data_IF_363328201070
#
_entry.id   IF_363328201070
#
_cell.length_a   1.000
_cell.length_b   1.000
_cell.length_c   1.000
_cell.angle_alpha   90.00
_cell.angle_beta   90.00
_cell.angle_gamma   90.00
#
_symmetry.space_group_name_H-M   'P 1'
#
loop_
_entity.id
_entity.type
_entity.pdbx_description
1 polymer ?
#
# COMPACT_ATOMS: atom_id res chain seq x y z
N UNK A 1 19.42 24.48 3.86
CA UNK A 1 18.26 23.47 3.27
C UNK A 1 17.42 23.63 4.41
N UNK A 2 16.23 23.35 4.30
CA UNK A 2 15.13 23.70 5.06
C UNK A 2 14.34 21.77 5.24
N UNK A 3 14.01 21.45 6.32
CA UNK A 3 14.02 20.06 6.82
C UNK A 3 13.26 19.27 5.28
N UNK A 4 12.51 19.47 4.40
CA UNK A 4 12.32 18.98 3.36
C UNK A 4 12.84 18.59 2.54
N UNK A 5 13.73 20.01 2.06
CA UNK A 5 15.02 19.66 1.35
C UNK A 5 16.26 18.67 1.54
N UNK A 6 16.27 18.85 2.69
CA UNK A 6 17.85 17.68 3.74
C UNK A 6 16.79 16.63 3.15
N UNK A 7 15.48 16.27 3.64
CA UNK A 7 14.96 14.69 3.32
C UNK A 7 14.87 14.26 1.94
N UNK A 8 14.23 15.16 0.73
CA UNK A 8 14.49 15.01 -0.66
C UNK A 8 15.83 14.69 -0.77
N UNK A 9 17.25 15.53 -0.55
CA UNK A 9 18.21 15.23 -0.65
C UNK A 9 19.25 14.32 -0.51
N UNK A 10 18.38 13.41 1.03
CA UNK A 10 18.97 12.53 1.23
C UNK A 10 18.84 11.30 0.39
N UNK A 11 17.49 11.02 -0.11
CA UNK A 11 16.80 10.24 -0.51
C UNK A 11 17.52 10.13 -1.75
N UNK A 12 17.71 11.23 -2.72
CA UNK A 12 18.35 10.79 -3.90
C UNK A 12 19.86 10.56 -3.88
N UNK A 13 21.09 11.38 -2.83
CA UNK A 13 22.14 10.91 -3.03
C UNK A 13 22.30 9.08 -1.75
N UNK A 14 21.68 9.13 -1.38
CA UNK A 14 21.50 7.21 -1.01
C UNK A 14 20.55 6.25 -2.23
N UNK A 15 19.63 6.62 -2.71
CA UNK A 15 19.37 6.42 -4.13
C UNK A 15 20.54 6.34 -5.45
N UNK A 16 20.94 7.18 -5.63
CA UNK A 16 22.15 7.18 -6.55
C UNK A 16 23.19 6.01 -6.07
N UNK A 17 23.75 6.42 -5.21
CA UNK A 17 24.51 5.63 -4.39
C UNK A 17 24.55 4.10 -4.58
N UNK A 18 23.36 3.91 -3.83
CA UNK A 18 23.56 2.26 -3.58
C UNK A 18 23.38 1.68 -5.03
N UNK A 19 22.81 2.39 -5.80
CA UNK A 19 22.55 1.88 -7.53
C UNK A 19 23.36 1.44 -8.15
N UNK A 20 24.57 3.07 -8.05
CA UNK A 20 26.09 2.84 -8.93
C UNK A 20 26.35 1.70 -7.96
N UNK A 21 26.59 1.20 -6.55
CA UNK A 21 27.28 0.46 -5.87
C UNK A 21 27.40 -0.79 -6.25
N UNK A 22 26.14 -1.03 -6.63
CA UNK A 22 25.30 -2.44 -7.15
C UNK A 22 25.51 -2.70 -8.26
N UNK A 23 25.80 -1.23 -9.04
CA UNK A 23 26.01 -1.52 -10.40
C UNK A 23 24.59 -1.90 -11.01
N UNK A 24 23.82 -2.22 -10.89
CA UNK A 24 22.21 -2.25 -11.32
C UNK A 24 21.02 -1.70 -10.73
N UNK A 25 20.01 -1.36 -10.66
CA UNK A 25 18.84 -0.55 -10.35
C UNK A 25 17.75 0.65 -10.83
N UNK A 26 17.21 1.14 -9.97
CA UNK A 26 16.72 2.52 -10.75
C UNK A 26 16.44 3.54 -10.30
N UNK A 27 17.71 4.45 -10.24
CA UNK A 27 17.81 5.70 -9.46
C UNK A 27 16.89 6.54 -10.27
N UNK A 28 16.29 6.40 -11.64
CA UNK A 28 15.42 7.86 -11.47
C UNK A 28 14.25 8.61 -11.00
N UNK A 29 13.56 7.13 -10.64
CA UNK A 29 11.99 7.31 -10.11
C UNK A 29 12.46 7.77 -8.64
N UNK A 30 13.05 7.25 -7.59
CA UNK A 30 13.54 7.88 -6.55
C UNK A 30 14.13 9.21 -6.62
N UNK A 31 14.91 9.51 -7.39
CA UNK A 31 15.11 10.92 -7.40
C UNK A 31 14.44 11.88 -8.26
N UNK A 32 13.08 11.33 -8.90
CA UNK A 32 12.38 12.61 -9.28
C UNK A 32 10.97 12.63 -7.81
N UNK A 33 10.21 11.57 -7.22
CA UNK A 33 9.60 10.98 -6.90
C UNK A 33 10.20 11.94 -4.89
N UNK A 34 11.96 12.25 -4.85
CA UNK A 34 11.83 12.73 -3.81
C UNK A 34 11.15 13.68 -2.96
N UNK A 35 10.72 14.77 -3.47
CA UNK A 35 10.29 15.52 -2.58
C UNK A 35 8.55 15.32 -2.53
N UNK A 36 8.25 14.83 -3.41
CA UNK A 36 7.04 13.54 -2.47
C UNK A 36 6.93 13.00 -1.31
N UNK A 37 7.69 12.41 -1.61
CA UNK A 37 8.20 11.90 -0.45
C UNK A 37 8.47 12.25 1.05
N UNK A 38 9.24 13.30 0.83
CA UNK A 38 9.92 14.66 2.12
C UNK A 38 8.55 15.09 2.25
N UNK A 39 7.46 15.59 1.51
CA UNK A 39 6.29 15.55 1.78
C UNK A 39 5.32 14.55 2.88
N UNK A 40 5.31 13.57 2.06
CA UNK A 40 4.60 12.54 2.94
C UNK A 40 5.09 12.08 3.99
N UNK A 41 6.10 11.65 4.22
CA UNK A 41 6.96 11.17 5.35
C UNK A 41 6.90 11.95 6.56
N UNK A 42 6.75 13.27 6.23
CA UNK A 42 7.45 14.41 7.51
C UNK A 42 6.25 14.97 8.39
N UNK A 43 5.08 15.30 6.92
CA UNK A 43 4.11 15.69 7.52
C UNK A 43 2.77 15.16 7.74
N UNK A 44 2.88 14.33 6.54
CA UNK A 44 1.50 13.74 6.65
C UNK A 44 1.31 11.82 7.00
N UNK A 45 2.05 11.10 7.32
CA UNK A 45 2.35 9.55 7.62
C UNK A 45 2.46 9.76 9.16
N UNK A 46 1.82 8.48 9.38
CA UNK A 46 1.44 8.54 10.94
C UNK A 46 1.94 6.91 10.94
N UNK A 47 3.12 6.76 11.55
CA UNK A 47 3.39 5.78 11.56
C UNK A 47 4.40 5.56 12.50
N UNK A 48 5.09 4.14 13.77
CA UNK A 48 5.39 4.69 14.24
C UNK A 48 7.10 3.29 14.16
N UNK A 49 8.61 3.89 13.38
CA UNK A 49 9.57 3.40 13.17
C UNK A 49 9.46 1.86 14.22
N UNK A 50 9.45 2.23 15.40
CA UNK A 50 9.83 1.18 16.66
C UNK A 50 9.25 0.47 16.46
N UNK A 51 7.99 0.38 16.15
CA UNK A 51 6.68 -1.05 15.85
C UNK A 51 6.27 -0.71 14.52
N UNK A 52 6.48 -1.88 13.60
CA UNK A 52 5.93 -1.80 12.24
C UNK A 52 4.71 -2.41 12.30
N UNK A 53 4.31 -2.99 13.90
CA UNK A 53 3.19 -3.89 13.74
C UNK A 53 2.24 -2.91 14.51
N UNK A 54 2.29 -1.61 14.62
CA UNK A 54 1.41 -1.24 14.77
C UNK A 54 0.12 -0.72 14.29
N UNK A 55 -1.23 -1.73 15.20
CA UNK A 55 -2.29 -1.63 14.14
C UNK A 55 -2.57 -0.57 13.32
N UNK A 56 -3.28 0.74 14.02
CA UNK A 56 -3.33 2.06 13.63
C UNK A 56 -2.61 2.66 12.81
N UNK A 57 -1.48 1.97 12.52
CA UNK A 57 -0.22 3.15 11.61
C UNK A 57 -0.87 3.07 9.84
N UNK A 58 -0.83 4.45 9.59
CA UNK A 58 -0.88 4.40 7.93
C UNK A 58 0.08 3.21 7.00
N UNK A 59 -0.98 3.06 5.62
CA UNK A 59 -0.08 2.23 5.34
C UNK A 59 0.35 2.71 4.03
N UNK A 60 1.83 2.47 3.79
CA UNK A 60 2.69 3.52 2.38
C UNK A 60 2.59 2.04 1.58
N UNK A 61 2.37 2.25 0.12
CA UNK A 61 2.51 1.70 -0.89
C UNK A 61 3.49 1.71 -2.14
N UNK A 62 4.62 1.44 -2.33
CA UNK A 62 4.89 1.66 -3.41
C UNK A 62 4.97 0.82 -4.54
N UNK A 63 3.86 0.93 -5.34
CA UNK A 63 3.24 0.70 -6.49
C UNK A 63 4.63 0.42 -8.19
N UNK A 64 4.98 1.46 -7.85
CA UNK A 64 6.39 1.36 -8.70
C UNK A 64 7.75 0.93 -8.24
N UNK A 65 7.21 -0.25 -8.02
CA UNK A 65 8.22 -1.43 -6.70
C UNK A 65 9.66 -1.18 -7.25
N UNK A 66 9.69 -1.16 -8.86
CA UNK A 66 11.44 -0.69 -9.04
C UNK A 66 12.12 0.30 -8.26
N UNK A 67 11.03 1.36 -7.84
CA UNK A 67 11.94 2.43 -7.29
C UNK A 67 11.96 2.43 -5.83
N UNK A 68 12.55 0.84 -5.78
CA UNK A 68 13.05 1.06 -4.03
C UNK A 68 13.62 1.80 -3.63
N UNK A 69 14.52 1.73 -4.21
CA UNK A 69 15.90 2.62 -3.15
C UNK A 69 14.87 4.39 -2.86
N UNK A 70 13.79 4.44 -3.11
CA UNK A 70 12.86 5.83 -2.48
C UNK A 70 12.76 5.26 -1.15
N UNK A 71 11.77 4.30 -1.04
CA UNK A 71 11.47 3.39 0.32
C UNK A 71 12.43 3.24 1.00
N UNK A 72 13.54 2.18 1.31
CA UNK A 72 14.33 1.77 1.70
C UNK A 72 15.36 3.02 2.21
N UNK A 73 15.69 4.32 1.44
CA UNK A 73 16.09 5.41 2.00
C UNK A 73 15.14 5.97 3.12
N UNK A 74 14.10 5.96 2.52
CA UNK A 74 12.88 6.85 3.82
C UNK A 74 12.70 6.26 5.03
N UNK A 75 12.74 4.40 4.84
CA UNK A 75 12.47 3.98 5.88
C UNK A 75 14.06 3.28 6.74
N UNK A 76 15.36 4.10 6.10
CA UNK A 76 16.30 4.24 6.69
C UNK A 76 16.54 5.82 7.54
N UNK A 77 16.06 6.84 6.94
CA UNK A 77 16.58 7.98 7.66
C UNK A 77 15.37 8.32 8.81
N UNK A 78 14.09 7.93 8.39
CA UNK A 78 13.08 7.89 9.45
C UNK A 78 13.24 6.92 10.62
N UNK A 79 13.99 6.02 10.90
CA UNK A 79 14.96 5.06 11.78
C UNK A 79 13.91 4.01 12.08
N UNK A 80 13.56 2.99 11.12
CA UNK A 80 13.33 2.27 10.88
C UNK A 80 14.50 0.91 11.22
N UNK A 81 14.31 -0.11 11.37
CA UNK A 81 15.61 -1.01 11.45
C UNK A 81 16.25 -1.42 10.26
N UNK A 82 16.64 -0.52 9.77
CA UNK A 82 17.74 -0.63 8.68
C UNK A 82 18.66 0.10 8.16
N UNK A 83 19.50 -0.45 8.23
CA UNK A 83 21.29 0.65 8.45
C UNK A 83 21.91 1.06 7.16
N UNK A 84 22.70 2.14 7.04
CA UNK A 84 23.35 2.42 6.00
C UNK A 84 24.25 1.30 4.95
N UNK A 85 24.34 0.40 5.97
CA UNK A 85 25.44 -0.99 5.44
C UNK A 85 24.19 -1.75 4.52
N UNK A 86 22.81 -1.84 5.08
CA UNK A 86 21.66 -2.70 4.14
C UNK A 86 21.36 -2.09 2.93
N UNK A 87 21.62 -0.65 3.32
CA UNK A 87 21.28 0.17 1.78
C UNK A 87 22.62 -0.01 1.01
N UNK A 88 23.66 0.42 1.63
CA UNK A 88 25.07 -0.84 0.70
C UNK A 88 25.30 -1.91 -0.27
N UNK A 89 24.32 -2.67 0.30
CA UNK A 89 24.28 -4.10 0.27
C UNK A 89 22.89 -4.34 -0.48
N UNK A 90 22.29 -3.16 -1.02
CA UNK A 90 21.01 -3.43 -2.00
C UNK A 90 21.60 -3.59 -2.88
N UNK A 91 20.02 -4.97 -3.33
CA UNK A 91 20.45 -6.21 -4.85
C UNK A 91 21.76 -7.14 -4.56
N UNK A 92 21.86 -7.17 -3.06
CA UNK A 92 22.83 -8.17 -2.79
C UNK A 92 21.62 -9.68 -2.53
N UNK A 93 22.32 -10.88 -2.27
CA UNK A 93 21.98 -12.12 -1.95
C UNK A 93 21.42 -12.10 -0.82
N UNK A 94 20.49 -11.85 -0.50
CA UNK A 94 19.62 -12.15 1.31
C UNK A 94 20.10 -10.80 2.02
N UNK A 95 20.04 -9.35 1.11
CA UNK A 95 20.42 -8.58 1.36
C UNK A 95 18.64 -7.86 2.34
N UNK A 96 18.43 -7.08 2.99
CA UNK A 96 17.37 -6.47 3.58
C UNK A 96 16.63 -5.58 2.59
N UNK A 97 17.20 -5.81 1.71
CA UNK A 97 17.28 -3.94 0.18
C UNK A 97 17.30 -5.23 -1.11
N UNK A 98 16.55 -5.81 -1.06
CA UNK A 98 16.27 -6.39 -2.80
C UNK A 98 15.54 -5.59 -3.63
N UNK A 99 15.55 -5.66 -4.93
CA UNK A 99 15.82 -5.26 -5.87
C UNK A 99 14.12 -4.13 -6.49
N UNK A 100 13.29 -4.72 -5.44
CA UNK A 100 12.13 -4.42 -5.17
C UNK A 100 11.49 -4.66 -3.97
N UNK A 101 10.30 -3.49 -3.09
CA UNK A 101 10.08 -4.41 -1.92
C UNK A 101 9.50 -5.49 -1.94
N UNK A 102 10.05 -6.55 -0.69
CA UNK A 102 9.76 -7.58 -0.19
C UNK A 102 9.18 -7.59 1.06
N UNK A 103 7.49 -8.15 1.21
CA UNK A 103 6.91 -7.97 2.67
C UNK A 103 8.52 -9.51 3.34
N UNK A 104 7.93 -8.81 4.79
CA UNK A 104 9.01 -9.49 5.25
C UNK A 104 10.62 -9.66 5.23
N UNK A 105 11.27 -8.90 4.33
CA UNK A 105 12.52 -8.92 4.24
C UNK A 105 12.78 -7.64 5.02
N UNK A 106 12.18 -6.76 4.66
CA UNK A 106 12.59 -4.92 4.90
C UNK A 106 11.59 -4.59 6.23
N UNK A 107 12.19 -4.40 7.25
CA UNK A 107 11.29 -3.54 8.08
C UNK A 107 10.28 -2.50 7.46
N UNK A 108 8.92 -2.56 7.42
CA UNK A 108 8.59 -1.29 7.50
C UNK A 108 7.72 -1.40 5.90
N UNK A 109 8.02 -2.58 5.11
CA UNK A 109 7.30 -2.91 3.50
C UNK A 109 5.82 -3.51 3.95
N UNK A 110 5.14 -3.10 3.67
CA UNK A 110 3.92 -3.73 3.75
C UNK A 110 3.33 -4.46 2.76
N UNK A 111 3.76 -4.27 1.54
CA UNK A 111 3.80 -5.33 -0.02
C UNK A 111 4.44 -5.25 -0.67
N UNK A 112 5.30 -6.78 -1.01
CA UNK A 112 5.72 -7.20 -2.21
C UNK A 112 5.19 -6.66 -3.38
N UNK A 113 5.87 -5.70 -4.30
CA UNK A 113 5.55 -4.94 -5.26
C UNK A 113 6.75 -5.20 -6.34
N UNK A 114 6.82 -4.74 -7.87
CA UNK A 114 7.61 -4.78 -8.79
C UNK A 114 6.91 -5.39 -10.35
N UNK A 115 6.07 -6.38 -9.94
CA UNK A 115 5.18 -6.32 -11.09
C UNK A 115 4.23 -4.93 -11.43
N UNK A 116 4.07 -4.44 -12.33
CA UNK A 116 3.46 -3.08 -12.13
C UNK A 116 1.88 -3.18 -11.96
N UNK A 117 0.98 -2.06 -11.72
CA UNK A 117 -0.32 -1.98 -11.34
C UNK A 117 -0.98 -3.22 -10.11
N UNK A 118 0.24 -4.22 -9.55
CA UNK A 118 -0.06 -5.10 -8.72
C UNK A 118 -0.36 -3.86 -7.35
N UNK A 119 0.53 -3.33 -7.03
CA UNK A 119 0.47 -2.48 -5.83
C UNK A 119 -0.87 -1.76 -5.54
N UNK A 120 -1.09 -0.26 -6.37
CA UNK A 120 -2.06 0.08 -6.33
C UNK A 120 -3.53 -0.47 -6.01
N UNK A 121 -4.25 -2.00 -6.67
CA UNK A 121 -4.71 -2.48 -6.64
C UNK A 121 -4.75 -3.24 -5.32
N UNK A 122 -3.48 -3.96 -4.81
CA UNK A 122 -3.85 -3.85 -3.77
C UNK A 122 -4.16 -3.31 -2.53
N UNK A 123 -3.38 -2.07 -2.54
CA UNK A 123 -3.81 -1.02 -1.56
C UNK A 123 -4.88 -0.31 -1.23
N UNK A 124 -6.03 -1.06 -2.54
CA UNK A 124 -7.79 -1.03 -2.67
C UNK A 124 -8.03 -1.71 -1.64
N UNK A 125 -7.33 -3.07 -1.32
CA UNK A 125 -7.82 -3.97 -0.65
C UNK A 125 -7.44 -3.35 1.11
N UNK A 126 -6.28 -2.74 1.23
CA UNK A 126 -6.10 -2.23 2.33
C UNK A 126 -7.14 -0.67 2.87
N UNK A 127 -7.76 -0.29 1.88
CA UNK A 127 -8.80 0.52 2.32
C UNK A 127 -10.26 0.13 2.78
N UNK A 128 -10.12 -0.99 1.69
CA UNK A 128 -11.58 -1.94 1.97
C UNK A 128 -11.53 -2.37 3.54
N UNK A 129 -10.49 -3.12 3.88
CA UNK A 129 -10.07 -3.49 5.31
C UNK A 129 -10.37 -2.22 6.49
N UNK A 130 -9.40 -1.20 5.71
CA UNK A 130 -9.78 -0.12 6.92
C UNK A 130 -11.40 0.29 7.05
N UNK A 131 -12.21 0.52 6.45
CA UNK A 131 -13.39 0.62 6.13
C UNK A 131 -14.29 -0.43 6.74
N UNK A 132 -14.26 -1.65 6.84
CA UNK A 132 -14.72 -2.20 7.22
C UNK A 132 -13.86 -2.96 8.37
N UNK A 133 -13.06 -3.20 9.11
CA UNK A 133 -12.47 -2.71 10.09
C UNK A 133 -13.20 -2.05 11.29
N UNK A 134 -13.31 -0.72 10.69
CA UNK A 134 -13.39 0.77 11.15
C UNK A 134 -15.18 0.66 11.51
N UNK A 135 -15.68 -0.14 10.76
CA UNK A 135 -17.25 -0.31 10.68
C UNK A 135 -17.65 -1.28 12.32
N UNK A 136 -16.77 -2.33 11.97
CA UNK A 136 -16.96 -3.47 12.82
C UNK A 136 -16.78 -2.81 14.09
N UNK A 137 -15.85 -2.54 14.46
CA UNK A 137 -14.79 -2.28 15.80
C UNK A 137 -15.06 -0.66 16.63
N UNK A 138 -15.23 0.44 15.88
CA UNK A 138 -14.97 1.46 16.14
C UNK A 138 -16.03 2.32 16.96
N UNK A 139 -16.40 2.50 17.80
CA UNK A 139 -16.78 2.98 18.75
C UNK A 139 -17.30 4.61 18.71
N UNK A 140 -17.95 5.22 19.54
CA UNK A 140 -18.42 6.84 19.58
C UNK A 140 -17.29 7.43 20.10
N UNK A 141 -16.41 8.18 19.89
CA UNK A 141 -14.94 8.87 20.64
C UNK A 141 -13.73 7.65 21.20
N UNK A 142 -14.00 6.44 20.25
CA UNK A 142 -13.25 5.35 20.05
C UNK A 142 -12.73 4.69 18.93
N UNK A 143 -12.28 5.74 18.77
CA UNK A 143 -11.98 4.64 16.75
C UNK A 143 -10.66 4.19 17.09
N UNK A 144 -10.78 2.83 17.17
CA UNK A 144 -9.56 2.21 17.17
C UNK A 144 -8.50 1.80 15.39
N UNK A 145 -9.50 1.95 14.63
CA UNK A 145 -9.26 1.97 13.08
C UNK A 145 -9.74 3.65 12.50
N UNK A 146 -8.49 4.28 12.39
CA UNK A 146 -8.73 5.26 11.75
C UNK A 146 -7.13 5.73 11.47
N UNK A 147 -7.03 5.30 9.95
CA UNK A 147 -5.49 5.38 8.99
C UNK A 147 -5.71 5.23 7.76
N UNK A 148 -5.19 5.94 6.36
CA UNK A 148 -4.95 6.15 5.68
C UNK A 148 -3.86 5.20 4.85
N UNK A 149 -4.41 4.89 3.49
CA UNK A 149 -3.66 3.93 3.04
C UNK A 149 -2.79 5.11 1.87
N UNK A 150 -1.87 5.26 1.90
CA UNK A 150 -0.86 6.15 0.39
C UNK A 150 -0.37 5.42 -0.76
N UNK A 151 -0.47 5.76 -1.75
CA UNK A 151 0.44 4.73 -3.06
C UNK A 151 0.78 5.79 -3.34
N UNK A 152 2.49 5.20 -4.16
CA UNK A 152 3.45 6.04 -5.16
C UNK A 152 2.42 5.12 -6.67
N UNK A 153 2.62 5.57 -7.32
CA UNK A 153 2.34 4.68 -8.67
C UNK A 153 2.66 5.99 -9.58
N UNK A 154 3.73 5.01 -10.62
CA UNK A 154 4.06 5.49 -11.44
C UNK A 154 3.08 5.44 -13.02
N UNK A 155 3.28 5.93 -14.21
CA UNK A 155 2.69 5.77 -15.41
C UNK A 155 2.44 4.92 -15.74
N UNK A 156 3.58 3.85 -15.99
CA UNK A 156 3.36 2.17 -16.26
C UNK A 156 2.04 1.18 -15.22
N UNK A 157 2.38 1.58 -13.86
CA UNK A 157 1.50 1.29 -13.18
C UNK A 157 0.04 1.34 -13.56
N UNK A 158 -0.34 2.59 -14.13
CA UNK A 158 -1.82 3.16 -14.39
C UNK A 158 -2.27 2.65 -16.00
N UNK A 159 -1.24 1.94 -16.79
CA UNK A 159 -1.76 1.27 -17.88
C UNK A 159 -2.11 0.06 -17.26
N UNK A 160 -1.69 -0.50 -16.59
CA UNK A 160 -2.14 -2.49 -16.11
C UNK A 160 -3.50 -2.10 -16.41
N UNK A 161 -3.94 -3.28 -16.74
CA UNK A 161 -5.57 -3.85 -16.42
C UNK A 161 -5.97 -3.39 -15.12
N UNK A 162 -5.33 -4.41 -14.38
CA UNK A 162 -6.14 -4.42 -12.71
C UNK A 162 -5.91 -3.20 -12.17
N UNK A 163 -4.95 -2.54 -12.47
CA UNK A 163 -5.26 -1.03 -11.98
C UNK A 163 -6.63 -0.30 -12.02
N UNK A 164 -6.90 -0.49 -13.45
CA UNK A 164 -7.96 -0.17 -14.05
C UNK A 164 -9.66 -0.96 -13.03
N UNK A 165 -9.42 -1.91 -13.16
CA UNK A 165 -10.30 -2.94 -12.30
C UNK A 165 -10.15 -2.61 -10.71
N UNK A 166 -9.41 -2.48 -10.22
CA UNK A 166 -9.36 -2.36 -9.04
C UNK A 166 -9.61 -0.65 -8.52
N UNK A 167 -9.45 0.28 -9.11
CA UNK A 167 -9.89 1.63 -9.20
C UNK A 167 -10.81 2.27 -9.21
N UNK A 168 -11.50 1.49 -10.55
CA UNK A 168 -13.12 1.48 -10.36
C UNK A 168 -14.45 0.91 -9.42
N UNK A 169 -13.44 -0.29 -8.96
CA UNK A 169 -14.46 -0.42 -7.63
C UNK A 169 -13.94 0.36 -6.23
N UNK A 170 -12.50 0.53 -5.87
CA UNK A 170 -12.43 2.38 -5.45
C UNK A 170 -13.19 3.20 -5.24
N UNK A 171 -13.35 3.58 -6.63
CA UNK A 171 -14.74 4.92 -6.20
C UNK A 171 -15.73 4.67 -6.40
N UNK A 172 -16.27 3.19 -6.94
CA UNK A 172 -17.87 2.66 -6.31
C UNK A 172 -18.16 2.92 -4.85
N UNK A 173 -16.59 2.35 -4.67
CA UNK A 173 -17.21 1.90 -3.02
C UNK A 173 -17.02 3.13 -1.96
N UNK A 174 -16.58 4.44 -2.85
CA UNK A 174 -16.15 5.78 -2.13
C UNK A 174 -15.17 5.50 -0.89
N UNK A 175 -13.90 4.99 -1.54
CA UNK A 175 -12.96 4.50 -0.15
C UNK A 175 -11.93 5.82 -0.08
N UNK A 176 -12.83 6.70 0.54
CA UNK A 176 -11.78 8.09 1.12
C UNK A 176 -10.52 8.59 1.68
N UNK A 177 -10.13 7.01 1.96
CA UNK A 177 -8.90 6.94 3.05
C UNK A 177 -7.80 6.57 1.83
N UNK A 178 -8.34 6.15 0.87
CA UNK A 178 -6.95 5.65 -0.10
C UNK A 178 -6.63 7.08 -1.60
N UNK A 179 -5.24 7.25 -0.57
CA UNK A 179 -4.58 8.65 -1.40
C UNK A 179 -3.60 7.89 -2.51
N UNK A 180 -3.74 8.44 -3.55
CA UNK A 180 -2.96 7.85 -4.85
C UNK A 180 -1.75 9.30 -5.05
N UNK A 181 -0.65 9.45 -5.12
CA UNK A 181 0.30 9.90 -5.69
C UNK A 181 0.38 9.59 -7.26
N UNK A 182 0.30 10.31 -7.51
CA UNK A 182 0.49 9.59 -9.54
C UNK A 182 2.19 10.50 -9.51
N UNK A 183 3.31 9.70 -10.19
CA UNK A 183 4.05 10.11 -10.44
C UNK A 183 4.51 10.37 -12.70
N UNK A 184 3.79 11.55 -12.42
CA UNK A 184 3.28 11.58 -14.24
C UNK A 184 4.26 12.38 -14.64
N UNK A 185 5.49 11.60 -15.11
CA UNK A 185 7.06 11.89 -15.57
C UNK A 185 7.18 11.68 -17.08
N UNK A 186 6.10 11.12 -17.63
CA UNK A 186 6.09 11.35 -18.87
C UNK A 186 6.64 9.48 -19.35
N UNK A 187 7.73 8.89 -18.85
CA UNK A 187 8.75 8.18 -19.47
C UNK A 187 8.58 6.80 -18.69
N UNK A 188 8.89 6.07 -19.52
CA UNK A 188 9.29 4.52 -19.27
C UNK A 188 10.31 4.20 -19.56
N UNK A 189 10.69 2.59 -19.45
CA UNK A 189 11.77 2.29 -20.13
C UNK A 189 12.15 1.98 -21.34
N UNK A 190 11.04 2.12 -22.37
CA UNK A 190 11.40 2.53 -23.83
C UNK A 190 11.18 3.91 -24.37
N UNK A 191 11.15 5.02 -23.50
CA UNK A 191 11.39 6.33 -23.41
C UNK A 191 10.06 7.28 -23.47
N UNK A 192 9.58 8.19 -24.22
CA UNK A 192 8.49 8.76 -24.09
C UNK A 192 7.08 8.10 -24.39
N UNK A 193 6.33 8.28 -23.19
CA UNK A 193 5.28 7.12 -22.96
C UNK A 193 4.04 8.05 -24.00
N UNK A 194 4.06 9.12 -24.39
CA UNK A 194 3.08 9.84 -25.58
C UNK A 194 2.50 8.83 -26.48
N UNK A 195 3.70 7.90 -27.27
CA UNK A 195 2.93 7.52 -28.85
C UNK A 195 2.20 6.27 -28.20
N UNK A 196 1.95 5.34 -27.06
CA UNK A 196 1.53 4.47 -26.82
C UNK A 196 0.80 4.49 -25.71
N UNK A 197 0.55 5.50 -24.64
CA UNK A 197 -0.24 6.00 -23.81
C UNK A 197 -0.61 7.20 -23.34
N UNK A 198 -1.78 7.69 -24.73
CA UNK A 198 -2.32 9.09 -25.16
C UNK A 198 -3.61 9.36 -24.24
N UNK A 199 -4.39 8.69 -23.44
CA UNK A 199 -5.28 9.22 -22.48
C UNK A 199 -5.75 10.03 -21.63
N UNK A 200 -6.47 10.86 -21.17
CA UNK A 200 -6.72 11.70 -20.36
C UNK A 200 -6.73 11.23 -18.98
N UNK A 201 -5.75 10.23 -18.19
CA UNK A 201 -6.07 9.78 -16.72
C UNK A 201 -6.83 9.87 -15.92
N UNK A 202 -6.74 11.66 -15.86
CA UNK A 202 -7.57 12.46 -15.10
C UNK A 202 -8.78 12.49 -14.91
N UNK A 203 -9.53 12.33 -16.70
CA UNK A 203 -10.78 11.96 -16.88
C UNK A 203 -11.12 10.14 -16.92
N UNK A 204 -10.18 9.87 -16.69
CA UNK A 204 -10.37 8.21 -16.70
C UNK A 204 -10.54 8.36 -15.08
N UNK A 205 -9.92 8.69 -14.26
CA UNK A 205 -10.19 8.56 -12.63
C UNK A 205 -11.59 9.10 -12.40
N UNK A 206 -11.53 10.83 -12.68
CA UNK A 206 -13.22 11.26 -12.38
C UNK A 206 -13.99 10.17 -12.76
N UNK A 207 -13.88 9.43 -14.25
CA UNK A 207 -14.98 9.15 -14.68
C UNK A 207 -15.18 7.21 -13.64
N UNK A 208 -14.50 7.07 -12.82
CA UNK A 208 -14.20 6.15 -11.83
C UNK A 208 -14.96 6.73 -10.38
N UNK A 209 -14.91 8.00 -10.35
CA UNK A 209 -15.83 7.93 -9.04
C UNK A 209 -14.52 8.90 -8.16
N UNK A 210 -13.51 9.10 -8.49
CA UNK A 210 -12.23 9.66 -7.38
C UNK A 210 -12.62 11.14 -7.72
N UNK A 211 -11.69 11.67 -6.42
CA UNK A 211 -11.31 13.17 -6.54
C UNK A 211 -9.82 13.05 -7.67
N UNK A 212 -9.64 14.07 -8.08
CA UNK A 212 -8.60 14.49 -9.17
C UNK A 212 -7.42 15.96 -8.68
N UNK A 213 -7.23 15.97 -7.99
CA UNK A 213 -6.12 16.78 -7.85
C UNK A 213 -5.01 17.23 -9.20
N UNK A 214 -5.03 17.83 -9.96
CA UNK A 214 -4.94 17.93 -11.22
C UNK A 214 -3.42 19.04 -11.12
N UNK A 215 -2.63 18.73 -11.75
CA UNK A 215 -1.49 19.92 -12.34
C UNK A 215 0.05 19.82 -11.34
N UNK A 216 0.04 19.05 -10.37
CA UNK A 216 0.43 19.38 -8.79
C UNK A 216 2.12 18.99 -9.46
N UNK A 217 2.85 20.34 -8.92
CA UNK A 217 4.41 20.16 -9.35
C UNK A 217 5.05 19.26 -7.92
N UNK A 218 5.21 18.41 -8.68
CA UNK A 218 5.94 17.05 -7.92
C UNK A 218 7.49 17.42 -7.37
N UNK A 219 7.55 18.37 -7.11
CA UNK A 219 8.95 19.67 -6.61
C UNK A 219 8.88 20.85 -5.65
N UNK A 220 7.21 21.07 -5.83
CA UNK A 220 7.02 22.03 -5.28
C UNK A 220 6.15 21.61 -3.35
N UNK A 221 7.09 21.39 -2.35
CA UNK A 221 6.64 21.01 -1.28
C UNK A 221 5.52 21.67 -0.99
N UNK A 222 4.86 23.12 -0.66
CA UNK A 222 3.67 23.67 -0.71
C UNK A 222 2.47 23.30 -1.62
N UNK A 223 2.56 23.15 -2.68
CA UNK A 223 1.95 22.53 -3.53
C UNK A 223 1.56 21.05 -2.64
N UNK A 224 2.39 20.29 -2.77
CA UNK A 224 2.02 18.41 -2.25
C UNK A 224 1.48 18.88 -0.81
N UNK A 225 1.81 19.41 0.04
CA UNK A 225 1.45 19.33 1.44
C UNK A 225 -0.09 20.18 1.27
N UNK A 226 -0.82 20.94 0.56
CA UNK A 226 -1.70 21.32 0.11
C UNK A 226 -2.79 20.20 -0.68
N UNK A 227 -1.87 19.65 -1.68
CA UNK A 227 -2.81 18.39 -2.68
C UNK A 227 -2.75 17.83 -1.53
N UNK A 228 -2.05 16.91 -0.44
CA UNK A 228 -2.62 15.67 0.13
C UNK A 228 -3.60 16.06 1.74
N UNK A 229 -3.30 17.65 1.83
CA UNK A 229 -4.21 18.01 3.02
C UNK A 229 -5.90 18.12 2.35
N UNK A 230 -5.99 18.62 0.87
CA UNK A 230 -7.30 18.52 0.49
C UNK A 230 -8.05 17.30 0.11
N UNK A 231 -6.83 16.27 -0.81
CA UNK A 231 -7.33 14.71 -0.79
C UNK A 231 -7.42 14.23 1.06
N UNK A 232 -6.79 14.59 2.38
CA UNK A 232 -7.61 14.22 3.49
C UNK A 232 -8.83 14.70 3.64
N UNK A 233 -9.27 15.63 3.39
CA UNK A 233 -10.47 16.58 3.44
C UNK A 233 -11.54 16.09 2.48
N UNK A 234 -11.43 15.07 2.00
CA UNK A 234 -12.29 14.65 0.81
C UNK A 234 -12.56 13.13 1.73
N UNK A 235 -13.43 12.92 2.31
CA UNK A 235 -13.84 11.45 2.76
C UNK A 235 -14.66 10.97 2.32
N UNK A 236 -15.32 10.36 1.07
CA UNK A 236 -16.43 9.65 0.57
C UNK A 236 -16.03 9.45 -0.85
N UNK A 237 -14.37 9.79 -1.18
CA UNK A 237 -13.70 9.23 -2.50
C UNK A 237 -12.58 8.84 -2.51
N UNK A 238 -11.97 7.95 -3.39
CA UNK A 238 -10.57 8.32 -2.91
C UNK A 238 -9.91 9.13 -3.73
N UNK A 239 -8.69 9.40 -3.50
CA UNK A 239 -8.20 10.72 -4.49
C UNK A 239 -6.97 10.04 -4.91
N UNK A 240 -6.73 10.88 -6.67
CA UNK A 240 -5.49 10.97 -7.11
C UNK A 240 -5.00 11.95 -7.34
N UNK A 241 -3.75 12.48 -6.96
CA UNK A 241 -3.15 13.76 -7.11
C UNK A 241 -2.16 13.02 -8.15
N UNK A 242 -2.14 14.05 -9.29
CA UNK A 242 -1.60 14.11 -10.31
C UNK A 242 -0.11 14.58 -10.29
N UNK A 243 0.95 14.35 -9.54
CA UNK A 243 2.27 15.22 -9.70
C UNK A 243 3.45 14.92 -10.42
N UNK A 244 3.24 16.22 -11.45
CA UNK A 244 4.05 16.60 -12.80
C UNK A 244 5.84 16.24 -12.10
N UNK A 245 6.51 15.33 -12.48
CA UNK A 245 7.81 14.95 -11.84
C UNK A 245 8.78 14.91 -13.13
N UNK A 246 10.28 15.11 -12.71
CA UNK A 246 11.10 14.87 -14.00
C UNK A 246 11.44 13.56 -13.46
N UNK A 247 11.99 12.46 -13.86
CA UNK A 247 12.46 11.40 -13.90
C UNK A 247 13.99 11.38 -13.80
N UNK A 248 15.14 10.76 -13.16
CA UNK A 248 16.18 11.38 -12.56
C UNK A 248 16.64 13.27 -12.55
N UNK A 249 15.68 13.66 -11.46
CA UNK A 249 15.94 14.94 -11.34
C UNK A 249 17.45 15.11 -10.11
N UNK A 250 17.74 16.75 -10.92
CA UNK A 250 19.39 17.29 -10.66
C UNK A 250 20.09 16.68 -11.38
N UNK A 251 20.03 15.49 -12.61
CA UNK A 251 20.74 14.90 -13.30
C UNK A 251 21.17 15.81 -14.34
N UNK A 252 22.33 16.89 -14.61
CA UNK A 252 22.34 17.47 -15.92
C UNK A 252 22.28 17.22 -17.24
N UNK A 253 23.03 16.21 -17.48
CA UNK A 253 22.73 15.62 -18.80
C UNK A 253 21.52 14.60 -18.92
N UNK A 254 20.84 13.62 -17.88
CA UNK A 254 20.26 12.81 -18.12
C UNK A 254 18.81 13.26 -17.29
N UNK A 255 18.43 13.80 -16.63
CA UNK A 255 17.43 14.13 -16.37
C UNK A 255 15.93 13.82 -17.39
N UNK A 256 15.17 13.35 -16.85
CA UNK A 256 13.69 13.85 -17.76
C UNK A 256 14.14 12.15 -19.22
N UNK A 257 15.21 11.77 -19.03
CA UNK A 257 15.03 10.69 -20.29
C UNK A 257 14.92 9.26 -19.45
N UNK A 258 14.85 8.38 -20.33
CA UNK A 258 15.04 6.81 -20.19
C UNK A 258 15.72 6.37 -19.59
N UNK A 259 17.14 7.19 -20.05
CA UNK A 259 18.68 6.36 -19.44
C UNK A 259 18.52 6.67 -18.11
N UNK A 260 17.74 7.07 -17.32
CA UNK A 260 17.74 7.09 -15.68
C UNK A 260 16.81 6.49 -14.89
N UNK A 261 16.16 5.50 -16.04
CA UNK A 261 15.06 4.32 -15.56
C UNK A 261 15.49 3.51 -15.12
N UNK A 262 16.55 2.43 -15.79
CA UNK A 262 16.50 1.00 -15.13
C UNK A 262 18.47 0.50 -15.28
N UNK A 263 19.32 2.17 -15.11
CA UNK A 263 20.49 2.00 -15.51
C UNK A 263 21.28 2.91 -14.18
N UNK A 264 22.33 2.71 -13.73
CA UNK A 264 22.72 3.50 -13.04
C UNK A 264 23.30 4.47 -13.50
N UNK A 265 23.33 5.93 -12.73
CA UNK A 265 23.97 7.09 -13.86
C UNK A 265 25.40 6.98 -14.36
N UNK A 266 26.14 6.70 -13.59
CA UNK A 266 28.30 6.48 -13.74
C UNK A 266 28.50 7.26 -12.26
N UNK A 267 29.85 7.08 -12.38
CA UNK A 267 30.35 8.41 -11.55
C UNK A 267 30.13 9.73 -11.53
N UNK A 268 30.60 10.23 -12.73
CA UNK A 268 30.74 11.22 -13.84
C UNK A 268 29.30 12.11 -13.58
N UNK A 269 28.53 11.93 -13.81
CA UNK A 269 26.61 12.11 -13.90
C UNK A 269 26.62 12.16 -12.21
N UNK A 270 26.89 11.36 -11.32
CA UNK A 270 26.64 11.65 -10.06
C UNK A 270 27.29 13.07 -9.37
N UNK A 271 28.62 12.80 -9.49
CA UNK A 271 29.36 14.03 -9.18
C UNK A 271 28.56 15.45 -9.82
N UNK A 272 28.61 15.37 -10.68
CA UNK A 272 27.96 16.13 -11.26
C UNK A 272 26.13 16.73 -10.98
N UNK A 273 25.53 15.82 -10.81
CA UNK A 273 24.15 15.73 -9.89
C UNK A 273 24.54 16.55 -8.59
N UNK A 274 25.63 15.70 -7.76
CA UNK A 274 25.78 16.39 -6.60
C UNK A 274 26.22 17.84 -6.44
N UNK A 275 27.11 18.10 -7.36
CA UNK A 275 27.23 19.45 -7.53
C UNK A 275 25.96 20.31 -8.19
N UNK A 276 25.44 19.86 -8.67
CA UNK A 276 24.44 20.79 -9.38
C UNK A 276 23.11 21.06 -8.52
N UNK A 277 23.06 20.08 -7.79
CA UNK A 277 21.70 19.87 -6.36
C UNK A 277 22.60 20.57 -5.11
N UNK A 278 23.58 21.08 -4.98
CA UNK A 278 24.61 21.94 -3.84
C UNK A 278 24.59 20.82 -2.93
N UNK A 279 24.99 19.17 -3.26
CA UNK A 279 24.88 17.78 -2.05
C UNK A 279 26.28 17.69 -1.87
N UNK A 280 26.42 16.88 -1.00
CA UNK A 280 27.95 16.76 -0.10
C UNK A 280 28.64 15.82 -1.19
N UNK A 281 29.60 15.66 -1.66
CA UNK A 281 30.46 15.01 -3.15
C UNK A 281 30.96 13.54 -2.70
N UNK A 282 30.42 13.02 -1.33
CA UNK A 282 31.22 11.89 -0.99
C UNK A 282 30.32 10.83 -1.26
N UNK A 283 30.71 9.65 -1.46
CA UNK A 283 29.43 8.46 -1.50
C UNK A 283 28.43 7.89 -0.52
N UNK A 284 27.65 8.22 -0.09
CA UNK A 284 26.83 8.24 0.92
C UNK A 284 26.90 8.93 1.67
N UNK A 285 27.13 9.96 1.86
CA UNK A 285 27.71 11.88 2.44
C UNK A 285 26.61 12.23 2.53
N UNK A 286 25.65 12.37 3.79
CA UNK A 286 24.36 13.07 3.63
C UNK A 286 24.44 14.37 4.30
N UNK A 287 23.29 15.04 4.06
CA UNK A 287 23.63 16.42 4.47
C UNK A 287 23.84 16.63 6.33
N UNK A 288 24.18 17.50 6.56
CA UNK A 288 24.17 17.64 8.08
C UNK A 288 22.75 17.42 8.78
N UNK A 289 22.81 17.19 9.64
CA UNK A 289 21.81 16.53 10.48
C UNK A 289 20.68 15.84 9.71
N UNK A 290 20.71 15.57 8.89
CA UNK A 290 19.96 14.34 8.13
C UNK A 290 19.10 13.72 8.87
N UNK A 291 19.77 12.83 9.76
CA UNK A 291 19.08 11.91 10.29
C UNK A 291 17.98 12.04 11.50
N UNK A 292 18.79 13.59 12.41
CA UNK A 292 17.73 14.18 13.29
C UNK A 292 16.65 14.94 12.76
N UNK A 293 16.95 15.31 11.66
CA UNK A 293 15.31 15.92 11.12
C UNK A 293 14.46 15.06 10.23
N UNK A 294 14.95 14.05 10.05
CA UNK A 294 14.42 12.56 9.10
C UNK A 294 13.83 11.87 10.50
N UNK A 295 14.14 11.63 11.74
CA UNK A 295 13.89 10.59 12.38
C UNK A 295 12.30 11.21 13.08
N UNK A 296 11.30 10.01 13.01
CA UNK A 296 10.11 9.61 12.91
C UNK A 296 9.73 8.94 14.53
N UNK A 297 11.21 8.59 14.94
CA UNK A 297 10.72 7.46 16.34
C UNK A 297 10.27 8.05 17.23
N UNK A 298 10.12 9.55 17.98
CA UNK A 298 9.85 10.20 18.90
C UNK A 298 8.13 11.14 18.67
N UNK A 299 7.83 11.02 17.41
CA UNK A 299 6.98 11.21 17.34
C UNK A 299 5.52 10.05 16.87
N UNK A 300 6.49 8.91 16.08
CA UNK A 300 5.55 7.51 16.35
C UNK A 300 5.30 7.32 17.79
N UNK A 301 5.72 6.97 18.34
CA UNK A 301 5.92 6.59 20.27
C UNK A 301 4.69 7.68 20.69
N UNK A 302 4.42 8.72 20.29
CA UNK A 302 3.56 9.70 20.87
C UNK A 302 2.44 9.25 20.25
N UNK A 303 2.25 9.27 18.95
CA UNK A 303 0.95 8.54 18.21
C UNK A 303 0.40 7.33 18.37
N UNK A 304 1.36 6.09 19.17
CA UNK A 304 0.71 5.22 19.25
C UNK A 304 0.62 4.86 20.51
N UNK A 305 0.75 5.99 21.46
CA UNK A 305 0.81 6.14 23.24
C UNK A 305 -0.70 6.99 23.03
N UNK A 306 -1.07 7.47 22.46
CA UNK A 306 -2.34 8.37 22.11
C UNK A 306 -3.57 7.05 21.83
N UNK A 307 -2.57 6.04 20.63
CA UNK A 307 -4.06 4.99 20.76
C UNK A 307 -4.12 3.45 21.53
N UNK A 308 -3.01 3.71 22.34
CA UNK A 308 -2.86 3.02 23.35
C UNK A 308 -3.52 3.33 24.89
N UNK A 309 -4.14 4.46 24.71
CA UNK A 309 -5.06 5.34 25.46
C UNK A 309 -6.75 4.66 25.50
N UNK A 310 -6.97 5.45 24.16
CA UNK A 310 -8.41 4.88 23.62
C UNK A 310 -8.53 3.32 23.36
N UNK A 311 -6.83 2.15 23.10
CA UNK A 311 -7.20 0.77 23.15
C UNK A 311 -7.45 0.52 24.59
N UNK A 312 -7.04 1.30 25.91
CA UNK A 312 -6.96 0.70 27.17
C UNK A 312 -8.94 1.52 27.62
N UNK A 313 -9.10 2.53 27.16
CA UNK A 313 -10.43 2.37 27.75
C UNK A 313 -11.51 2.17 26.86
N UNK A 314 -11.11 1.51 25.33
CA UNK A 314 -11.89 0.37 24.77
C UNK A 314 -12.25 -0.28 25.34
N UNK A 315 -11.05 -1.19 26.00
CA UNK A 315 -11.35 -2.92 26.94
C UNK A 315 -11.78 -2.62 27.95
N UNK A 316 -11.66 -1.40 28.92
CA UNK A 316 -13.17 -0.91 29.87
C UNK A 316 -14.32 -1.19 29.61
N UNK A 317 -14.13 -0.43 28.26
CA UNK A 317 -15.92 0.03 28.03
C UNK A 317 -16.85 -1.31 27.25
N UNK A 318 -15.83 -2.02 26.33
CA UNK A 318 -15.75 -2.59 25.58
C UNK A 318 -15.44 -4.45 25.49
N UNK A 319 -14.91 -4.52 26.86
CA UNK A 319 -14.36 -6.05 26.64
C UNK A 319 -14.66 -7.20 26.16
N UNK A 320 -15.40 -7.01 25.44
CA UNK A 320 -15.68 -8.99 24.77
C UNK A 320 -15.66 -8.24 23.16
N UNK A 321 -15.71 -7.02 22.42
CA UNK A 321 -15.47 -6.77 21.31
C UNK A 321 -13.86 -6.52 20.96
N UNK A 322 -13.53 -6.06 22.16
CA UNK A 322 -11.74 -5.71 22.37
C UNK A 322 -11.13 -7.13 22.45
N UNK A 323 -11.84 -8.64 23.39
CA UNK A 323 -11.04 -9.70 22.89
C UNK A 323 -11.72 -10.22 22.06
N UNK A 324 -12.53 -9.82 21.16
CA UNK A 324 -12.26 -10.60 19.66
C UNK A 324 -11.38 -9.64 18.96
N UNK A 325 -11.51 -8.19 18.85
CA UNK A 325 -10.27 -7.64 18.20
C UNK A 325 -9.40 -7.75 18.67
N UNK A 326 -8.67 -8.26 19.25
CA UNK A 326 -7.15 -8.33 20.15
C UNK A 326 -7.09 -10.27 19.49
N UNK A 327 -7.84 -10.84 18.99
CA UNK A 327 -7.99 -12.69 18.96
C UNK A 327 -7.78 -12.33 17.49
N UNK A 328 -8.39 -11.79 16.29
CA UNK A 328 -8.41 -11.85 15.46
C UNK A 328 -7.09 -10.61 14.55
N UNK A 329 -7.19 -9.56 15.18
CA UNK A 329 -5.44 -8.97 14.65
C UNK A 329 -4.51 -9.75 15.27
N UNK A 330 -4.72 -10.99 16.01
CA UNK A 330 -3.41 -11.79 16.41
C UNK A 330 -3.23 -12.93 15.84
N UNK A 331 -4.16 -13.06 14.92
CA UNK A 331 -3.81 -14.20 13.34
C UNK A 331 -4.99 -15.48 14.31
N UNK A 332 -5.04 -15.43 15.02
CA UNK A 332 -5.79 -16.92 16.17
C UNK A 332 -6.81 -17.13 15.38
N UNK A 333 -7.08 -18.46 15.66
CA UNK A 333 -8.53 -18.78 15.27
C UNK A 333 -9.18 -19.14 15.99
N UNK A 334 -11.05 -19.16 16.12
CA UNK A 334 -11.76 -19.23 17.34
C UNK A 334 -11.37 -20.10 18.17
N UNK A 335 -11.67 -20.41 19.47
CA UNK A 335 -11.68 -21.48 19.99
C UNK A 335 -12.40 -22.79 19.88
N UNK A 336 -12.17 -23.77 20.00
CA UNK A 336 -12.70 -25.15 19.68
C UNK A 336 -12.88 -25.18 18.00
N UNK A 337 -13.14 -24.31 16.94
CA UNK A 337 -12.94 -24.12 15.53
C UNK A 337 -12.54 -25.99 14.81
N UNK A 338 -11.45 -26.39 15.82
CA UNK A 338 -10.77 -27.63 15.20
C UNK A 338 -11.87 -29.08 15.40
N UNK A 339 -12.33 -28.52 16.68
CA UNK A 339 -13.29 -29.75 16.98
C UNK A 339 -14.95 -29.53 16.01
N UNK A 340 -15.08 -28.87 15.86
CA UNK A 340 -16.15 -28.80 15.38
C UNK A 340 -16.03 -28.68 13.71
N UNK A 341 -14.78 -28.66 13.07
CA UNK A 341 -14.39 -29.10 11.98
C UNK A 341 -14.02 -30.68 11.37
N UNK A 342 -13.77 -31.27 12.93
CA UNK A 342 -13.41 -32.92 13.37
C UNK A 342 -14.94 -33.18 13.25
N UNK A 343 -15.77 -33.14 14.02
CA UNK A 343 -17.38 -33.63 14.04
C UNK A 343 -17.80 -33.26 13.10
N UNK A 344 -17.90 -32.39 12.05
CA UNK A 344 -18.79 -32.09 10.79
C UNK A 344 -17.81 -32.70 9.97
N UNK A 345 -16.54 -33.29 9.69
CA UNK A 345 -15.79 -34.48 8.59
C UNK A 345 -16.26 -35.76 8.87
N UNK A 346 -16.66 -35.88 10.38
CA UNK A 346 -16.79 -37.04 10.41
C UNK A 346 -18.43 -37.99 9.91
N UNK A 347 -19.74 -36.68 10.25
CA UNK A 347 -20.64 -36.58 9.69
C UNK A 347 -21.28 -36.75 8.21
N UNK A 348 -19.95 -36.11 7.78
CA UNK A 348 -19.99 -35.89 6.04
C UNK A 348 -19.13 -37.91 5.60
N UNK A 349 -18.43 -38.11 6.48
CA UNK A 349 -18.18 -39.24 5.89
C UNK A 349 -18.91 -40.71 6.64
N UNK A 350 -19.68 -40.45 7.23
CA UNK A 350 -21.22 -41.14 7.66
C UNK A 350 -22.02 -41.25 6.21
N UNK A 351 -22.52 -39.99 6.14
CA UNK A 351 -23.65 -39.71 4.85
C UNK A 351 -23.32 -40.29 4.07
N UNK A 352 -21.82 -40.46 3.22
CA UNK A 352 -21.29 -40.59 2.12
C UNK A 352 -21.59 -39.85 1.11
N UNK A 353 -21.52 -40.71 0.08
CA UNK A 353 -22.37 -39.96 -1.45
C UNK A 353 -21.01 -39.11 -2.48
N UNK A 354 -21.46 -38.34 -3.36
CA UNK A 354 -20.47 -37.56 -4.30
C UNK A 354 -21.32 -36.26 -4.47
N UNK A 355 -21.02 -35.06 -4.13
CA UNK A 355 -20.92 -33.72 -4.15
C UNK A 355 -20.30 -33.24 -4.95
N UNK A 356 -20.39 -31.96 -5.91
CA UNK A 356 -19.80 -30.80 -6.59
C UNK A 356 -18.80 -30.02 -5.71
N UNK A 357 -17.60 -30.01 -6.42
CA UNK A 357 -16.82 -29.08 -5.37
C UNK A 357 -17.30 -27.86 -4.94
N UNK A 358 -18.26 -26.80 -5.91
CA UNK A 358 -18.66 -26.20 -5.63
C UNK A 358 -19.97 -26.22 -4.33
N UNK A 359 -20.09 -27.19 -4.09
CA UNK A 359 -21.28 -27.40 -3.41
C UNK A 359 -20.32 -27.88 -1.76
N UNK A 360 -19.64 -28.68 -2.05
CA UNK A 360 -18.41 -29.02 -0.56
C UNK A 360 -17.78 -27.15 -0.45
N UNK A 361 -17.64 -26.46 -1.27
CA UNK A 361 -17.33 -25.66 -1.13
C UNK A 361 -18.28 -24.38 0.08
N UNK A 362 -19.44 -24.16 -0.49
CA UNK A 362 -20.54 -23.98 0.36
C UNK A 362 -20.98 -23.83 1.46
N UNK A 363 -21.25 -25.63 1.61
CA UNK A 363 -20.62 -26.19 2.72
C UNK A 363 -19.66 -25.56 4.05
N UNK A 364 -18.97 -25.58 3.50
CA UNK A 364 -17.54 -25.02 4.37
C UNK A 364 -17.69 -23.58 5.10
N UNK A 365 -18.19 -22.76 3.84
CA UNK A 365 -18.22 -21.36 4.18
C UNK A 365 -19.42 -21.34 5.06
N UNK A 366 -20.58 -22.15 4.74
CA UNK A 366 -21.46 -22.06 5.69
C UNK A 366 -21.72 -22.19 7.11
N UNK A 367 -20.35 -23.37 7.54
CA UNK A 367 -19.43 -23.88 8.35
C UNK A 367 -18.90 -22.62 9.17
N UNK A 368 -18.60 -22.24 8.15
CA UNK A 368 -16.87 -21.25 8.75
C UNK A 368 -17.51 -20.21 9.39
N UNK A 369 -18.33 -19.24 8.09
CA UNK A 369 -18.35 -17.95 8.33
C UNK A 369 -18.92 -17.38 9.54
N UNK A 370 -20.48 -18.25 9.92
CA UNK A 370 -20.83 -17.58 11.55
C UNK A 370 -19.88 -18.08 12.70
N UNK A 371 -18.97 -18.93 12.42
CA UNK A 371 -17.95 -18.72 13.42
C UNK A 371 -16.92 -17.75 13.65
N UNK A 372 -16.75 -17.50 12.44
CA UNK A 372 -15.38 -16.53 11.75
C UNK A 372 -15.67 -15.09 11.61
N UNK A 373 -16.04 -14.23 12.30
CA UNK A 373 -16.32 -12.80 11.76
C UNK A 373 -15.34 -12.09 11.15
N UNK A 374 -13.84 -12.67 11.22
CA UNK A 374 -12.75 -12.02 10.32
C UNK A 374 -12.61 -12.82 8.91
N UNK A 375 -13.99 -13.96 8.27
CA UNK A 375 -13.97 -14.20 7.55
C UNK A 375 -14.28 -13.08 6.61
N UNK A 376 -14.10 -12.75 5.19
CA UNK A 376 -14.44 -12.12 4.27
C UNK A 376 -14.29 -12.22 2.83
N UNK A 377 -15.68 -12.51 2.34
CA UNK A 377 -15.86 -13.24 0.95
C UNK A 377 -16.36 -12.13 -0.07
N UNK A 378 -16.23 -12.95 -1.06
CA UNK A 378 -16.85 -11.83 -2.49
C UNK A 378 -16.75 -13.22 -3.71
N UNK A 379 -17.20 -12.52 -4.82
CA UNK A 379 -17.39 -13.40 -6.37
C UNK A 379 -17.02 -12.47 -7.38
N UNK A 380 -16.57 -13.26 -8.38
CA UNK A 380 -16.40 -11.89 -9.34
C UNK A 380 -17.59 -12.38 -10.48
N UNK A 381 -18.79 -11.97 -10.00
CA UNK A 381 -19.97 -11.91 -10.21
C UNK A 381 -20.33 -13.50 -10.67
N UNK A 382 -20.33 -14.28 -9.90
CA UNK A 382 -20.36 -15.50 -9.92
C UNK A 382 -21.26 -16.12 -9.00
N UNK A 383 -21.68 -15.46 -7.78
CA UNK A 383 -22.23 -15.29 -6.35
C UNK A 383 -23.38 -17.11 -6.37
N UNK A 384 -23.83 -16.65 -7.28
CA UNK A 384 -25.12 -17.96 -7.74
C UNK A 384 -24.91 -19.21 -8.04
N UNK A 385 -23.43 -19.31 -9.17
CA UNK A 385 -22.66 -19.96 -9.96
C UNK A 385 -21.58 -20.74 -8.84
N UNK A 386 -20.78 -20.40 -8.30
CA UNK A 386 -19.71 -20.92 -7.43
C UNK A 386 -20.49 -20.65 -6.17
N UNK A 387 -21.35 -20.44 -5.81
CA UNK A 387 -21.88 -20.89 -3.99
C UNK A 387 -20.70 -20.36 -3.30
N UNK A 388 -20.50 -18.84 -3.39
CA UNK A 388 -19.85 -18.51 -2.08
C UNK A 388 -20.46 -17.34 -1.55
N UNK A 389 -21.76 -17.53 -1.25
CA UNK A 389 -22.58 -16.75 -0.67
C UNK A 389 -22.91 -17.93 0.57
N UNK A 390 -22.79 -17.09 2.04
CA UNK A 390 -23.13 -18.09 2.82
C UNK A 390 -24.61 -17.71 3.68
N UNK A 391 -25.77 -18.48 3.64
CA UNK A 391 -27.16 -17.72 3.82
C UNK A 391 -27.33 -17.70 5.49
N UNK A 392 -26.58 -18.32 5.88
CA UNK A 392 -26.51 -18.06 7.42
C UNK A 392 -25.83 -16.58 7.97
N UNK A 393 -24.57 -16.04 7.52
CA UNK A 393 -23.83 -15.29 7.45
C UNK A 393 -23.17 -13.40 7.27
N UNK A 394 -23.62 -14.29 5.63
CA UNK A 394 -22.82 -12.81 4.56
C UNK A 394 -24.08 -11.97 4.34
N UNK A 395 -23.19 -10.59 4.61
CA UNK A 395 -23.96 -9.58 4.48
C UNK A 395 -23.06 -8.85 3.29
N UNK A 396 -24.00 -8.28 2.30
CA UNK A 396 -23.09 -6.96 1.66
C UNK A 396 -22.55 -6.29 1.95
N UNK A 397 -21.09 -5.88 1.47
CA UNK A 397 -20.39 -4.80 1.01
C UNK A 397 -21.20 -3.48 0.21
N UNK A 398 -21.55 -2.66 0.90
CA UNK A 398 -21.76 -1.03 -0.10
C UNK A 398 -21.41 -0.34 0.05
N UNK A 399 -21.66 0.72 -1.16
CA UNK A 399 -20.80 1.86 -0.53
C UNK A 399 -21.72 2.95 0.81
N UNK A 400 -21.19 3.17 1.49
CA UNK A 400 -21.42 3.80 2.68
C UNK A 400 -21.63 2.61 3.84
N UNK A 401 -21.67 1.64 3.24
CA UNK A 401 -22.02 0.29 4.50
C UNK A 401 -20.78 -0.67 4.24
N UNK A 402 -19.87 -0.46 5.21
CA UNK A 402 -18.61 -1.60 5.13
C UNK A 402 -19.29 -2.84 6.48
N UNK A 403 -20.63 -2.63 7.20
CA UNK A 403 -20.31 -3.54 8.25
C UNK A 403 -20.37 -5.32 7.95
N UNK A 404 -20.71 -5.07 6.22
CA UNK A 404 -21.24 -6.49 5.79
C UNK A 404 -19.69 -7.44 5.58
N UNK A 405 -19.70 -8.60 5.69
CA UNK A 405 -18.60 -9.07 5.11
C UNK A 405 -18.35 -10.10 3.55
N UNK A 406 -19.38 -9.40 2.70
CA UNK A 406 -19.60 -9.90 1.44
C UNK A 406 -19.05 -8.70 0.48
N UNK A 407 -18.40 -9.37 -0.44
CA UNK A 407 -17.92 -8.18 -1.77
C UNK A 407 -18.70 -8.67 -3.02
N UNK A 408 -19.20 -7.99 -3.83
CA UNK A 408 -19.25 -7.87 -5.24
C UNK A 408 -17.75 -7.41 -5.54
N UNK A 409 -17.37 -8.03 -6.37
CA UNK A 409 -16.57 -7.69 -6.96
C UNK A 409 -16.84 -7.14 -8.71
N UNK A 410 -17.98 -7.60 -9.14
CA UNK A 410 -18.20 -7.38 -10.46
C UNK A 410 -17.21 -8.54 -11.43
N UNK A 411 -17.12 -8.48 -12.91
CA UNK A 411 -16.70 -9.06 -13.34
C UNK A 411 -15.29 -8.59 -13.38
N UNK A 412 -14.14 -8.99 -12.44
CA UNK A 412 -12.89 -8.58 -12.10
C UNK A 412 -12.31 -9.33 -11.81
N UNK A 413 -11.81 -10.19 -12.28
CA UNK A 413 -11.24 -11.55 -11.25
C UNK A 413 -9.67 -11.33 -10.96
N UNK A 414 -8.98 -10.88 -12.08
CA UNK A 414 -7.86 -9.99 -11.68
C UNK A 414 -7.76 -9.32 -10.47
N UNK A 415 -8.62 -8.06 -10.23
CA UNK A 415 -8.70 -7.51 -9.02
C UNK A 415 -9.11 -8.14 -7.95
N UNK A 416 -10.17 -9.15 -8.32
CA UNK A 416 -10.76 -9.74 -7.24
C UNK A 416 -9.42 -10.65 -6.03
N UNK A 417 -8.35 -11.31 -6.97
CA UNK A 417 -7.55 -11.69 -6.63
C UNK A 417 -6.62 -10.79 -5.40
N UNK A 418 -6.12 -9.72 -6.33
CA UNK A 418 -5.20 -8.45 -5.82
C UNK A 418 -5.51 -7.86 -4.41
N UNK A 419 -7.05 -7.56 -4.25
CA UNK A 419 -7.32 -6.95 -3.88
C UNK A 419 -7.72 -8.02 -2.16
N UNK A 420 -7.88 -9.16 -2.44
CA UNK A 420 -7.95 -10.28 -1.63
C UNK A 420 -6.56 -10.11 -0.97
N UNK A 421 -5.67 -10.06 -1.79
CA UNK A 421 -3.99 -10.08 -0.98
C UNK A 421 -4.18 -8.90 -0.26
N UNK A 422 -4.37 -8.09 -0.40
CA UNK A 422 -4.67 -6.48 0.70
C UNK A 422 -5.69 -6.87 1.71
N UNK A 423 -6.33 -7.46 1.47
CA UNK A 423 -7.37 -7.84 2.97
C UNK A 423 -6.41 -8.76 3.89
N UNK A 424 -5.98 -9.85 3.06
CA UNK A 424 -4.86 -10.88 3.89
C UNK A 424 -3.82 -10.63 4.76
N UNK A 425 -2.86 -8.90 3.75
CA UNK A 425 -1.60 -8.41 4.80
C UNK A 425 -2.45 -7.73 5.33
N UNK A 426 -3.50 -6.93 5.36
CA UNK A 426 -3.97 -5.86 6.54
C UNK A 426 -3.52 -6.51 7.70
N UNK A 427 -3.70 -7.64 8.42
CA UNK A 427 -4.01 -8.04 9.25
C UNK A 427 -5.36 -8.01 9.91
N UNK A 428 -5.61 -9.56 10.57
CA UNK A 428 -7.16 -9.24 11.46
C UNK A 428 -8.53 -10.08 10.87
N UNK A 429 -7.83 -10.23 8.90
CA UNK A 429 -8.89 -10.97 7.86
C UNK A 429 -8.72 -11.75 7.01
N UNK A 430 -9.33 -12.46 7.32
CA UNK A 430 -9.29 -13.97 6.09
C UNK A 430 -10.06 -13.87 4.94
N UNK A 431 -9.50 -13.25 3.81
CA UNK A 431 -10.43 -13.18 2.46
C UNK A 431 -10.66 -14.90 2.10
N UNK A 432 -11.89 -15.30 1.27
CA UNK A 432 -11.83 -15.30 0.51
C UNK A 432 -12.58 -15.07 -0.97
N UNK A 433 -12.34 -15.73 -2.15
CA UNK A 433 -12.86 -15.31 -3.43
C UNK A 433 -13.21 -16.46 -4.40
N UNK A 434 -14.29 -16.39 -5.20
CA UNK A 434 -14.73 -17.38 -6.43
C UNK A 434 -15.14 -17.26 -7.31
N UNK A 435 -14.27 -17.77 -8.23
CA UNK A 435 -14.27 -17.63 -9.70
C UNK A 435 -14.12 -19.16 -10.66
N UNK A 436 -14.42 -18.98 -11.64
CA UNK A 436 -14.56 -20.43 -12.14
C UNK A 436 -13.32 -20.32 -12.75
N UNK A 437 -12.19 -21.52 -12.58
CA UNK A 437 -10.54 -21.59 -13.27
C UNK A 437 -10.04 -21.44 -14.35
N UNK A 438 -11.48 -21.52 -15.62
CA UNK A 438 -11.35 -20.76 -17.13
C UNK A 438 -11.14 -19.30 -17.00
N UNK A 439 -11.37 -18.84 -16.13
CA UNK A 439 -11.44 -16.86 -15.68
C UNK A 439 -10.61 -16.45 -14.83
N UNK A 440 -9.31 -17.84 -14.16
CA UNK A 440 -8.42 -16.73 -13.65
C UNK A 440 -6.91 -17.39 -14.27
#
# INVERSE_FOLDING_TARGET
MNPLQTFAASIRILSMDAVQKANSGHPGAPMGMADMAAVLWLKHLRVNPADTQWHNRDRFVLSNGHASMLQYAALHLTGYDLSLDDLKNFRQLHSKTPGHPEYHDTPGVELTTGPLGQGIATAVGFAIAERHMAARYNRERLPLVDHYTYVFAGDGCLMEGVSSEACSLAGTLGLGKLICLYDSNGISIDGEIAPWFGEDTALRYEAYGWQVIRDVDGHDHAALDAAISAAKAETGKPTLIICRTKIGYGSPNLQGTEKTHGAPLGKEEIALTKQALGLPAGDFELPPDAYQIASLREKGAKLQDEWERIWQEYQDKYPMEAQEYARVMSGKLPDGLDRIIESTLAQYNEAGGAIATRKASENAINLLAPLMPELIGGSADLTGSNLTWSKAASKSILPGDFSGNYLHYGVREFAMATIMNGLALYGGLRAYGGTFLVFS
#
